data_IF_637508000404
#
_entry.id   IF_637508000404
#
_cell.length_a   1.000
_cell.length_b   1.000
_cell.length_c   1.000
_cell.angle_alpha   90.00
_cell.angle_beta   90.00
_cell.angle_gamma   90.00
#
_symmetry.space_group_name_H-M   'P 1'
#
loop_
_entity.id
_entity.type
_entity.pdbx_description
1 polymer ?
#
# COMPACT_ATOMS: atom_id res chain seq x y z
N UNK A 1 -8.82 -22.52 -12.13
CA UNK A 1 -8.66 -21.07 -12.27
C UNK A 1 -10.13 -20.35 -12.77
N UNK A 2 -10.01 -19.37 -11.67
CA UNK A 2 -11.25 -17.94 -11.91
C UNK A 2 -11.88 -16.69 -12.35
N UNK A 3 -12.18 -16.61 -13.18
CA UNK A 3 -12.50 -14.83 -13.89
C UNK A 3 -12.58 -14.39 -12.53
N UNK A 4 -11.80 -13.19 -12.82
CA UNK A 4 -12.25 -11.87 -11.37
C UNK A 4 -13.51 -11.21 -11.90
N UNK A 5 -14.47 -11.22 -11.11
CA UNK A 5 -15.28 -10.45 -11.15
C UNK A 5 -15.56 -8.93 -10.09
N UNK A 6 -16.44 -8.12 -11.02
CA UNK A 6 -16.17 -6.68 -9.95
C UNK A 6 -16.73 -6.74 -9.03
N UNK A 7 -17.85 -7.56 -8.00
CA UNK A 7 -18.29 -7.39 -6.97
C UNK A 7 -16.98 -8.40 -6.20
N UNK A 8 -16.41 -9.75 -6.59
CA UNK A 8 -15.29 -9.94 -5.95
C UNK A 8 -13.84 -8.96 -5.50
N UNK A 9 -13.09 -8.17 -6.64
CA UNK A 9 -12.78 -7.53 -6.24
C UNK A 9 -12.69 -6.20 -5.54
N UNK A 10 -13.85 -5.63 -5.22
CA UNK A 10 -14.54 -4.71 -3.83
C UNK A 10 -14.31 -5.53 -3.01
N UNK A 11 -15.04 -6.69 -2.52
CA UNK A 11 -14.82 -7.64 -1.50
C UNK A 11 -13.49 -7.60 -0.85
N UNK A 12 -12.72 -7.96 -1.86
CA UNK A 12 -11.00 -8.31 -1.24
C UNK A 12 -10.71 -7.16 -0.94
N UNK A 13 -11.19 -5.75 -2.10
CA UNK A 13 -10.32 -4.22 -1.19
C UNK A 13 -10.77 -4.00 -0.32
N UNK A 14 -11.81 -4.55 0.35
CA UNK A 14 -12.47 -4.36 1.90
C UNK A 14 -11.97 -5.20 2.91
N UNK A 15 -11.47 -6.45 2.51
CA UNK A 15 -10.80 -7.23 3.40
C UNK A 15 -9.47 -6.95 3.50
N UNK A 16 -9.03 -6.37 2.58
CA UNK A 16 -7.57 -6.34 2.85
C UNK A 16 -7.08 -5.17 3.81
N UNK A 17 -8.41 -4.24 4.15
CA UNK A 17 -8.45 -3.26 5.10
C UNK A 17 -7.62 -3.73 6.60
N UNK A 18 -8.15 -4.72 6.71
CA UNK A 18 -7.71 -5.62 8.54
C UNK A 18 -6.44 -6.02 7.90
N UNK A 19 -5.75 -6.27 7.17
CA UNK A 19 -4.93 -6.83 6.77
C UNK A 19 -3.69 -5.95 6.50
N UNK A 20 -3.75 -4.58 6.16
CA UNK A 20 -2.83 -3.50 6.05
C UNK A 20 -3.25 -2.80 7.46
N UNK A 21 -3.89 -2.86 8.44
CA UNK A 21 -3.77 -1.99 9.72
C UNK A 21 -2.98 -3.35 10.29
N UNK A 22 -2.81 -4.24 10.58
CA UNK A 22 -1.90 -5.56 10.88
C UNK A 22 -0.49 -5.03 10.10
N UNK A 23 -0.34 -4.81 8.79
CA UNK A 23 1.15 -4.44 8.29
C UNK A 23 1.59 -3.06 8.57
N UNK A 24 1.22 -2.16 9.34
CA UNK A 24 0.98 -0.87 9.46
C UNK A 24 1.84 -0.88 10.92
N UNK A 25 1.12 -1.60 11.48
CA UNK A 25 1.38 -2.16 13.27
C UNK A 25 2.46 -2.61 12.83
N UNK A 26 2.90 -4.01 12.29
CA UNK A 26 4.44 -4.41 11.75
C UNK A 26 5.57 -3.50 11.40
N UNK A 27 5.40 -2.48 10.31
CA UNK A 27 6.24 -1.35 9.98
C UNK A 27 6.65 -0.89 11.23
N UNK A 28 5.44 -0.54 11.73
CA UNK A 28 5.79 1.21 12.98
C UNK A 28 6.85 0.04 13.54
N UNK A 29 6.49 -0.62 14.36
CA UNK A 29 7.11 -1.73 14.98
C UNK A 29 8.46 -2.20 14.72
N UNK A 30 8.78 -2.24 13.59
CA UNK A 30 9.68 -2.50 12.87
C UNK A 30 10.94 -1.17 12.70
N UNK A 31 10.23 -0.08 12.84
CA UNK A 31 11.03 1.02 12.69
C UNK A 31 11.43 1.82 14.52
N UNK A 32 10.69 1.64 14.75
CA UNK A 32 10.94 1.70 16.26
C UNK A 32 11.92 0.79 17.09
N UNK A 33 11.96 -0.41 16.54
CA UNK A 33 13.35 -1.05 17.11
C UNK A 33 14.35 -0.56 16.60
N UNK A 34 14.30 -0.30 14.87
CA UNK A 34 15.89 0.24 14.63
C UNK A 34 15.88 1.56 14.94
N UNK A 35 14.91 2.55 15.15
CA UNK A 35 15.79 3.88 16.13
C UNK A 35 16.37 3.52 17.20
N UNK A 36 15.62 2.55 17.78
CA UNK A 36 16.38 2.12 19.29
C UNK A 36 17.74 1.65 19.23
N UNK A 37 18.01 0.72 18.06
CA UNK A 37 19.05 0.61 17.98
C UNK A 37 20.46 1.42 17.67
N UNK A 38 19.65 2.38 16.58
CA UNK A 38 20.49 3.48 15.93
C UNK A 38 21.08 4.21 17.15
N UNK A 39 19.96 4.69 18.23
CA UNK A 39 20.20 5.68 19.08
C UNK A 39 21.46 5.22 20.18
N UNK A 40 20.98 3.55 20.12
CA UNK A 40 21.89 2.65 20.89
C UNK A 40 23.61 2.78 20.34
N UNK A 41 24.01 2.80 19.03
CA UNK A 41 25.03 2.58 18.51
C UNK A 41 25.67 3.75 18.53
N UNK A 42 25.53 5.11 19.07
CA UNK A 42 26.04 6.47 19.04
C UNK A 42 26.91 7.09 18.01
N UNK A 43 26.77 6.28 17.17
CA UNK A 43 27.27 7.08 15.40
C UNK A 43 26.60 8.28 15.02
N UNK A 44 27.65 9.52 15.01
CA UNK A 44 26.59 10.62 14.58
C UNK A 44 26.16 10.80 13.38
N UNK A 45 26.66 9.92 12.49
CA UNK A 45 26.07 9.71 11.18
C UNK A 45 24.35 8.95 11.12
N UNK A 46 24.35 8.85 12.65
CA UNK A 46 22.91 8.02 12.26
C UNK A 46 21.16 9.15 12.78
N UNK A 47 21.78 10.32 12.97
CA UNK A 47 20.54 11.61 13.29
C UNK A 47 20.08 11.45 11.65
N UNK A 48 20.25 11.89 10.49
CA UNK A 48 19.55 11.85 9.31
C UNK A 48 18.59 10.62 9.35
N UNK A 49 19.64 9.54 9.58
CA UNK A 49 18.63 8.15 9.63
C UNK A 49 17.04 7.58 10.39
N UNK A 50 17.69 8.29 11.52
CA UNK A 50 16.23 8.50 12.55
C UNK A 50 15.51 9.09 12.34
N UNK A 51 15.71 10.36 11.98
CA UNK A 51 14.86 11.49 11.29
C UNK A 51 13.69 10.95 10.46
N UNK A 52 14.84 10.72 9.49
CA UNK A 52 13.75 9.74 7.91
C UNK A 52 13.38 8.70 8.22
N UNK A 53 12.94 7.94 9.56
CA UNK A 53 12.45 6.67 10.15
C UNK A 53 11.16 7.13 11.15
N UNK A 54 11.83 8.37 11.53
CA UNK A 54 10.37 9.21 12.57
C UNK A 54 9.28 9.72 11.60
N UNK A 55 9.44 10.61 10.41
CA UNK A 55 8.74 11.10 9.46
C UNK A 55 8.07 9.87 8.57
N UNK A 56 8.88 8.74 8.41
CA UNK A 56 7.77 7.58 8.00
C UNK A 56 6.95 7.32 9.43
N UNK A 57 7.08 6.85 10.12
CA UNK A 57 6.65 6.66 11.49
C UNK A 57 5.42 7.54 11.64
N UNK A 58 5.36 8.52 11.21
CA UNK A 58 4.49 9.81 11.22
C UNK A 58 3.45 9.12 9.97
N UNK A 59 4.07 9.22 8.79
CA UNK A 59 3.36 8.84 7.18
C UNK A 59 2.37 7.42 7.18
N UNK A 60 3.37 6.69 8.20
CA UNK A 60 2.34 4.84 8.09
C UNK A 60 0.58 5.51 9.05
N UNK A 61 0.85 6.02 9.58
CA UNK A 61 -1.06 7.07 9.73
C UNK A 61 -1.72 6.92 9.07
N UNK A 62 -1.43 8.23 8.69
CA UNK A 62 -1.99 8.97 7.76
C UNK A 62 -2.20 7.54 6.11
N UNK A 63 -1.57 6.95 5.64
CA UNK A 63 -1.88 5.73 4.97
C UNK A 63 -3.54 5.13 4.70
N UNK A 64 -4.18 5.40 3.66
CA UNK A 64 -5.83 4.97 3.18
C UNK A 64 -5.73 4.08 2.85
N UNK A 65 -6.24 2.92 3.52
CA UNK A 65 -6.22 1.53 3.45
C UNK A 65 -6.47 1.05 1.81
N UNK A 66 -7.51 1.75 1.61
CA UNK A 66 -8.28 1.06 0.14
C UNK A 66 -7.15 1.60 -1.19
N UNK A 67 -6.48 3.16 -0.82
CA UNK A 67 -5.61 3.75 -1.62
C UNK A 67 -4.75 2.35 -2.13
N UNK A 68 -4.00 2.10 -0.80
CA UNK A 68 -3.34 1.10 -0.80
C UNK A 68 -3.40 -0.06 -1.21
N UNK A 69 -4.69 -0.85 -0.99
CA UNK A 69 -5.31 -1.87 -1.96
C UNK A 69 -5.19 -1.80 -2.72
N UNK A 70 -5.22 -0.91 -3.60
CA UNK A 70 -5.94 -0.69 -5.28
C UNK A 70 -4.41 -0.96 -6.03
N UNK A 71 -3.17 0.31 -5.09
CA UNK A 71 -1.87 0.25 -5.21
C UNK A 71 -1.63 -1.12 -5.49
N UNK A 72 -1.64 -1.90 -4.89
CA UNK A 72 -0.96 -3.06 -3.84
C UNK A 72 -1.31 -4.12 -5.19
N UNK A 73 -2.90 -4.44 -5.66
CA UNK A 73 -3.32 -4.98 -6.88
C UNK A 73 -2.60 -4.83 -8.28
N UNK A 74 -2.65 -3.36 -8.75
CA UNK A 74 -2.16 -3.33 -9.49
C UNK A 74 -0.59 -3.68 -9.87
N UNK A 75 0.29 -3.57 -8.79
CA UNK A 75 1.29 -3.26 -9.01
C UNK A 75 1.96 -4.60 -9.62
N UNK A 76 2.93 -4.33 -10.57
CA UNK A 76 3.43 -5.18 -11.43
C UNK A 76 4.94 -5.20 -10.87
N UNK A 77 5.68 -3.87 -9.94
CA UNK A 77 6.78 -4.17 -9.87
C UNK A 77 7.71 -4.79 -9.08
N UNK A 78 8.86 -5.37 -9.15
CA UNK A 78 9.85 -6.22 -8.38
C UNK A 78 9.73 -5.26 -6.99
N UNK A 79 10.36 -5.94 -5.65
CA UNK A 79 10.94 -5.23 -4.51
C UNK A 79 12.08 -4.43 -4.37
N UNK A 80 12.87 -4.89 -5.50
CA UNK A 80 14.26 -4.25 -5.83
C UNK A 80 13.51 -2.75 -6.44
N UNK A 81 13.38 -3.08 -7.45
CA UNK A 81 12.69 -1.70 -8.25
C UNK A 81 12.02 -0.71 -7.38
N UNK A 82 11.25 -1.21 -6.68
CA UNK A 82 10.24 -0.48 -5.66
C UNK A 82 11.76 0.48 -4.03
N UNK A 83 12.35 -0.61 -3.95
CA UNK A 83 12.94 0.09 -2.67
C UNK A 83 14.44 1.01 -3.40
N UNK A 84 15.03 0.68 -4.17
CA UNK A 84 16.07 1.11 -4.66
C UNK A 84 15.85 2.39 -5.41
N UNK A 85 14.50 2.77 -5.92
CA UNK A 85 14.37 4.27 -6.04
C UNK A 85 13.39 5.03 -5.28
N UNK A 86 14.23 4.88 -3.75
CA UNK A 86 13.22 5.66 -2.37
C UNK A 86 13.76 6.83 -2.29
N UNK A 87 15.13 7.02 -2.90
CA UNK A 87 16.06 8.58 -2.79
C UNK A 87 14.68 9.93 -3.24
N UNK A 88 14.78 10.91 -2.66
CA UNK A 88 14.13 11.71 -2.95
C UNK A 88 12.91 11.62 -3.19
N UNK A 89 12.56 10.73 -2.76
CA UNK A 89 10.65 10.84 -2.34
C UNK A 89 9.94 10.84 -1.34
N UNK A 90 8.88 11.19 -1.12
CA UNK A 90 8.23 11.90 0.24
C UNK A 90 8.01 10.70 1.26
N UNK A 91 7.98 11.09 2.12
CA UNK A 91 7.82 9.76 3.39
C UNK A 91 6.72 8.81 3.17
N UNK A 92 5.50 9.35 2.57
CA UNK A 92 4.27 8.97 2.26
C UNK A 92 4.47 7.59 1.14
N UNK A 93 5.12 8.19 -0.04
CA UNK A 93 5.48 7.12 -0.68
C UNK A 93 6.70 5.89 -0.60
N UNK A 94 7.65 6.23 0.57
CA UNK A 94 8.46 5.52 0.83
C UNK A 94 7.65 4.32 1.44
N UNK A 95 6.64 4.66 2.86
CA UNK A 95 5.90 4.19 3.36
C UNK A 95 4.91 3.13 2.58
N UNK A 96 4.38 3.62 1.47
CA UNK A 96 3.77 3.06 0.81
C UNK A 96 4.34 1.89 -0.14
N UNK A 97 5.67 2.34 -0.61
CA UNK A 97 6.32 0.88 -0.88
C UNK A 97 6.58 -0.11 0.00
N UNK A 98 7.22 0.17 1.14
CA UNK A 98 7.28 -0.78 2.44
C UNK A 98 6.37 -1.43 2.36
N UNK A 99 5.10 -0.64 2.44
CA UNK A 99 3.55 -1.39 3.38
C UNK A 99 3.46 -2.89 2.04
N UNK A 100 3.75 -2.07 1.18
CA UNK A 100 3.54 -3.62 0.15
C UNK A 100 4.00 -4.58 0.01
N UNK A 101 5.43 -4.92 0.85
CA UNK A 101 6.64 -5.92 1.28
C UNK A 101 6.41 -6.60 2.40
N UNK A 102 5.55 -5.46 3.40
CA UNK A 102 5.13 -6.21 4.50
C UNK A 102 4.95 -7.87 4.24
N UNK A 103 5.27 -8.75 4.91
CA UNK A 103 4.82 -10.28 5.15
C UNK A 103 3.31 -10.81 5.01
N UNK A 104 2.73 -10.42 6.30
CA UNK A 104 1.54 -10.67 6.31
C UNK A 104 0.55 -9.77 4.87
N UNK A 105 1.17 -8.76 4.73
CA UNK A 105 0.06 -8.33 3.08
C UNK A 105 0.47 -8.74 2.10
N UNK A 106 1.88 -9.14 1.65
CA UNK A 106 2.91 -9.63 0.44
C UNK A 106 2.02 -10.72 -0.02
N UNK A 107 1.85 -12.13 1.32
CA UNK A 107 1.29 -12.99 1.57
C UNK A 107 -0.13 -12.99 0.71
N UNK A 108 -0.92 -11.84 1.48
CA UNK A 108 -2.57 -11.83 0.73
C UNK A 108 -2.87 -11.75 -0.27
N UNK A 109 -2.03 -10.61 -1.15
CA UNK A 109 -1.86 -10.05 -2.63
C UNK A 109 -1.58 -11.74 -3.12
N UNK A 110 0.04 -12.38 -2.94
CA UNK A 110 -0.18 -13.43 -3.58
C UNK A 110 -0.80 -14.48 -3.93
N UNK A 111 -1.31 -14.93 -2.69
CA UNK A 111 -2.77 -15.76 -2.72
C UNK A 111 -3.87 -15.55 -3.89
N UNK A 112 -3.88 -13.88 -3.96
CA UNK A 112 -4.73 -13.66 -5.16
C UNK A 112 -4.45 -13.50 -6.39
N UNK A 113 -3.33 -13.37 -6.55
CA UNK A 113 -2.60 -13.53 -8.11
C UNK A 113 -2.65 -15.14 -8.05
N UNK A 114 -2.20 -15.99 -7.46
CA UNK A 114 -2.66 -17.23 -7.76
C UNK A 114 -4.02 -17.60 -8.46
N UNK A 115 -4.76 -17.08 -7.19
CA UNK A 115 -6.28 -17.23 -7.74
C UNK A 115 -6.79 -16.95 -9.21
N UNK A 116 -6.20 -15.49 -9.40
CA UNK A 116 -6.58 -14.67 -10.56
C UNK A 116 -4.77 -14.78 -11.90
N UNK A 117 -4.74 -15.52 -12.53
CA UNK A 117 -4.26 -15.08 -13.49
C UNK A 117 -3.67 -14.15 -14.39
N UNK A 118 -5.08 -13.38 -14.82
CA UNK A 118 -5.38 -12.39 -15.56
C UNK A 118 -5.67 -11.27 -14.90
N UNK A 119 -4.77 -11.38 -13.18
CA UNK A 119 -5.38 -9.99 -12.89
C UNK A 119 -4.36 -8.84 -13.10
N UNK A 120 -3.59 -8.90 -14.02
CA UNK A 120 -2.57 -7.80 -14.19
C UNK A 120 -3.78 -6.86 -15.42
N UNK A 121 -4.35 -7.42 -15.92
CA UNK A 121 -5.62 -6.78 -17.15
C UNK A 121 -6.96 -6.60 -16.34
N UNK A 122 -7.07 -7.48 -15.82
CA UNK A 122 -8.93 -6.83 -14.79
C UNK A 122 -8.56 -6.50 -14.08
N UNK A 123 -7.65 -6.03 -12.73
CA UNK A 123 -7.81 -5.42 -11.97
C UNK A 123 -8.50 -3.86 -12.57
N UNK A 124 -7.02 -3.19 -13.61
CA UNK A 124 -7.41 -1.83 -13.93
C UNK A 124 -8.27 -1.56 -14.71
N UNK A 125 -8.38 -2.44 -15.38
CA UNK A 125 -9.66 -2.78 -15.85
C UNK A 125 -11.18 -2.01 -15.11
N UNK A 126 -11.32 -3.14 -14.07
CA UNK A 126 -12.50 -2.54 -13.00
C UNK A 126 -12.11 -1.75 -12.10
N UNK A 127 -10.98 -1.30 -11.75
CA UNK A 127 -10.57 -0.26 -10.96
C UNK A 127 -10.93 1.47 -11.81
N UNK A 128 -10.58 1.16 -13.09
CA UNK A 128 -10.78 2.24 -14.28
C UNK A 128 -12.48 2.46 -14.58
N UNK A 129 -13.14 1.22 -14.48
CA UNK A 129 -14.54 1.63 -14.75
C UNK A 129 -15.43 1.41 -13.46
N UNK A 130 -15.29 1.60 -12.05
CA UNK A 130 -15.49 1.78 -10.57
C UNK A 130 -15.50 3.36 -10.82
N UNK A 131 -14.07 4.13 -11.60
CA UNK A 131 -13.37 5.46 -11.19
C UNK A 131 -14.69 6.33 -12.20
N UNK A 132 -15.03 5.65 -13.35
CA UNK A 132 -15.75 6.39 -14.23
C UNK A 132 -17.53 6.40 -13.50
N UNK A 133 -18.02 5.74 -13.12
CA UNK A 133 -19.42 5.01 -12.59
C UNK A 133 -19.36 6.10 -11.16
N UNK A 134 -18.18 6.20 -10.37
CA UNK A 134 -18.38 7.70 -9.20
C UNK A 134 -18.36 8.96 -9.64
N UNK A 135 -17.81 9.20 -10.73
CA UNK A 135 -17.92 10.38 -11.15
C UNK A 135 -19.22 10.79 -11.61
N UNK A 136 -19.59 9.95 -12.79
CA UNK A 136 -20.86 10.06 -13.24
C UNK A 136 -21.88 9.90 -12.03
N UNK A 137 -22.04 9.66 -11.17
CA UNK A 137 -23.12 9.47 -9.87
C UNK A 137 -22.99 11.34 -9.46
N UNK A 138 -21.54 11.55 -9.51
CA UNK A 138 -21.09 12.88 -8.68
C UNK A 138 -21.43 13.65 -9.14
N UNK A 139 -21.46 13.62 -10.78
CA UNK A 139 -22.59 14.74 -11.66
C UNK A 139 -23.83 14.62 -11.38
N UNK A 140 -24.52 13.64 -11.35
CA UNK A 140 -26.09 13.81 -11.60
C UNK A 140 -26.33 14.09 -9.97
N UNK A 141 -25.46 13.94 -9.00
CA UNK A 141 -25.89 14.93 -7.71
C UNK A 141 -26.40 16.03 -7.51
N UNK A 142 -24.50 16.73 -8.07
CA UNK A 142 -24.56 18.03 -8.45
C UNK A 142 -25.27 18.68 -9.52
N UNK A 143 -25.97 18.20 -10.51
CA UNK A 143 -27.22 18.96 -11.29
C UNK A 143 -28.49 18.67 -10.50
N UNK A 144 -28.79 17.92 -9.64
CA UNK A 144 -29.70 17.89 -8.95
C UNK A 144 -29.78 19.18 -7.88
N UNK A 145 -28.71 19.56 -7.04
CA UNK A 145 -28.97 20.59 -6.62
C UNK A 145 -28.48 22.13 -7.19
#
# INVERSE_FOLDING_TARGET
MSTLEPKSLNEKIICLRKVIKKAKVHLFRHHVRAIAKLKKSNNPDNGGKIERLEEEMNAIKNIKPDSLSKLALVNTKTKDELLTNLKGKTPLERVEAKLLFVPVFQKEIDAFREKYPKWHQEVPFFLQRFGMIAKERKEKLAKKQ
#
